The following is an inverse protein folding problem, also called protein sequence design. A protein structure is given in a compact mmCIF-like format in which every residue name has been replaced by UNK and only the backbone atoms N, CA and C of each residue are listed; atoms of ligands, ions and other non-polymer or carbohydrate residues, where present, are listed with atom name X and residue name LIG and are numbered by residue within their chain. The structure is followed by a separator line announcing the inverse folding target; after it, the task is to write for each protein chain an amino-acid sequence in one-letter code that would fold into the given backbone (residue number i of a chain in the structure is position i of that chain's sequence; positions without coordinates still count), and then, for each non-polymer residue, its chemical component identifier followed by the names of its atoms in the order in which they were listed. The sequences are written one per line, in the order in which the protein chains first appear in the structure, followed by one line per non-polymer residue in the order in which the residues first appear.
data_IF_002277214521
#
_entry.id   IF_002277214521
#
_cell.length_a   1.000
_cell.length_b   1.000
_cell.length_c   1.000
_cell.angle_alpha   90.00
_cell.angle_beta   90.00
_cell.angle_gamma   90.00
#
_symmetry.space_group_name_H-M   'P 1'
#
loop_
_entity.id
_entity.type
_entity.pdbx_description
1 polymer ?
#
# COMPACT_ATOMS: atom_id res chain seq x y z
N UNK A 1 14.16 -16.60 -18.54
CA UNK A 1 13.83 -15.21 -19.01
C UNK A 1 14.13 -14.31 -18.01
N UNK A 2 15.27 -13.46 -18.91
CA UNK A 2 15.82 -12.16 -18.14
C UNK A 2 14.53 -11.23 -18.20
N UNK A 3 14.11 -10.89 -16.99
CA UNK A 3 13.12 -9.77 -16.90
C UNK A 3 14.03 -8.62 -16.45
N UNK A 4 14.14 -7.03 -17.06
CA UNK A 4 15.00 -6.20 -16.37
C UNK A 4 14.91 -5.66 -14.78
N UNK A 5 15.75 -5.78 -14.44
CA UNK A 5 15.42 -5.12 -13.01
C UNK A 5 15.17 -3.71 -12.96
N UNK A 6 14.32 -3.51 -11.82
CA UNK A 6 13.56 -2.35 -11.43
C UNK A 6 14.82 -1.42 -11.10
N UNK A 7 14.80 -0.60 -12.25
CA UNK A 7 16.21 1.03 -12.12
C UNK A 7 15.56 1.68 -11.15
N UNK A 8 14.69 1.87 -10.75
CA UNK A 8 14.35 2.69 -10.22
C UNK A 8 14.03 3.90 -10.80
N UNK A 9 13.90 3.77 -12.18
CA UNK A 9 13.77 4.84 -13.19
C UNK A 9 12.89 5.72 -13.13
N UNK A 10 12.83 6.84 -13.06
CA UNK A 10 11.65 7.94 -13.29
C UNK A 10 10.96 7.83 -14.31
N UNK A 11 9.66 7.86 -14.29
CA UNK A 11 9.23 8.16 -16.06
C UNK A 11 9.35 9.44 -16.64
N UNK A 12 9.06 9.88 -17.41
CA UNK A 12 9.38 10.69 -18.50
C UNK A 12 9.54 12.36 -18.13
N UNK A 13 8.29 12.57 -16.69
CA UNK A 13 8.15 13.46 -16.10
C UNK A 13 9.20 13.58 -14.84
N UNK A 14 10.31 12.55 -15.03
CA UNK A 14 11.15 13.07 -13.59
C UNK A 14 10.45 12.49 -12.18
N UNK A 15 8.74 11.76 -12.65
CA UNK A 15 8.42 11.23 -11.30
C UNK A 15 8.28 10.24 -10.79
N UNK A 16 8.47 9.87 -9.72
CA UNK A 16 8.50 8.19 -8.62
C UNK A 16 6.69 7.70 -8.61
N UNK A 17 6.42 6.81 -8.74
CA UNK A 17 5.00 6.16 -8.42
C UNK A 17 4.44 5.43 -7.51
N UNK A 18 3.88 6.29 -6.54
CA UNK A 18 3.09 5.50 -5.68
C UNK A 18 1.61 4.94 -5.61
N UNK A 19 1.52 3.58 -5.59
CA UNK A 19 0.15 3.22 -5.58
C UNK A 19 -0.31 3.44 -4.34
N UNK A 20 -1.67 3.51 -3.71
CA UNK A 20 -2.18 2.99 -3.03
C UNK A 20 -3.69 2.35 -3.46
N UNK A 21 -4.08 1.09 -3.02
CA UNK A 21 -4.78 0.21 -2.94
C UNK A 21 -5.29 -0.34 -1.27
N UNK A 22 -6.49 0.15 -1.30
CA UNK A 22 -7.44 -0.05 0.03
C UNK A 22 -8.83 -0.46 -0.30
N UNK A 23 -9.41 -1.00 0.48
CA UNK A 23 -10.70 -1.01 0.82
C UNK A 23 -11.10 -0.65 1.96
N UNK A 24 -12.54 -0.44 1.72
CA UNK A 24 -13.08 -0.46 3.14
C UNK A 24 -14.69 -0.95 2.62
N UNK A 25 -15.20 -1.45 4.07
CA UNK A 25 -16.52 -2.15 4.33
C UNK A 25 -17.84 -0.96 4.45
N UNK A 26 -16.98 -0.32 6.08
CA UNK A 26 -18.03 0.27 6.56
C UNK A 26 -17.60 1.94 7.17
N UNK A 27 -16.65 2.58 5.91
CA UNK A 27 -16.02 3.79 6.28
C UNK A 27 -14.78 4.46 6.80
N UNK A 28 -14.49 3.74 7.94
CA UNK A 28 -13.34 3.86 8.47
C UNK A 28 -11.76 3.37 8.22
N UNK A 29 -11.97 2.51 7.39
CA UNK A 29 -10.29 1.97 6.49
C UNK A 29 -10.43 3.44 5.08
N UNK A 30 -11.60 3.10 5.06
CA UNK A 30 -11.77 4.88 3.62
C UNK A 30 -11.24 5.93 4.76
N UNK A 31 -11.66 6.38 5.63
CA UNK A 31 -11.04 7.75 5.97
C UNK A 31 -9.61 7.58 6.31
N UNK A 32 -8.82 6.11 7.12
CA UNK A 32 -7.18 6.19 7.28
C UNK A 32 -7.12 6.39 5.27
N UNK A 33 -7.74 5.34 4.87
CA UNK A 33 -7.10 5.87 3.31
C UNK A 33 -6.59 7.33 2.41
N UNK A 34 -8.27 8.02 3.08
CA UNK A 34 -8.11 9.25 2.92
C UNK A 34 -6.65 10.34 3.31
N UNK A 35 -6.19 9.92 5.03
CA UNK A 35 -5.34 10.29 5.70
C UNK A 35 -4.17 9.74 4.80
N UNK A 36 -3.73 8.76 4.59
CA UNK A 36 -2.25 8.50 3.89
C UNK A 36 -2.62 9.14 2.67
N UNK A 37 -3.41 9.05 1.73
CA UNK A 37 -3.66 10.32 0.21
C UNK A 37 -3.20 11.46 0.64
N UNK A 38 -3.53 12.43 1.93
CA UNK A 38 -3.71 13.40 2.02
C UNK A 38 -1.42 13.65 2.47
N UNK A 39 -1.24 12.40 2.96
CA UNK A 39 0.62 12.25 3.48
C UNK A 39 1.20 12.53 2.07
N UNK A 40 0.49 11.68 1.60
CA UNK A 40 1.60 11.47 0.29
C UNK A 40 1.60 12.35 -0.71
N UNK A 41 0.51 13.20 -0.81
CA UNK A 41 0.34 14.41 -1.64
C UNK A 41 0.59 15.73 -0.96
N UNK A 42 1.41 15.72 0.37
CA UNK A 42 1.31 16.95 1.04
C UNK A 42 2.73 17.81 0.05
N UNK A 43 2.58 19.52 0.44
CA UNK A 43 3.27 20.22 -0.34
C UNK A 43 4.45 20.17 -0.42
N UNK A 44 4.97 19.20 0.38
CA UNK A 44 6.62 19.49 0.38
C UNK A 44 7.12 17.90 -0.70
N UNK A 45 5.59 17.15 -1.01
CA UNK A 45 6.50 16.33 -2.09
C UNK A 45 6.05 16.18 -3.33
N UNK A 46 7.05 16.75 -4.19
CA UNK A 46 7.00 17.15 -5.80
C UNK A 46 7.11 16.49 -6.67
N UNK A 47 7.99 15.23 -6.75
CA UNK A 47 8.29 14.30 -7.51
C UNK A 47 7.38 12.98 -7.09
N UNK A 48 6.77 12.59 -6.36
CA UNK A 48 5.76 11.76 -7.02
C UNK A 48 4.83 11.97 -7.07
N UNK A 49 4.47 10.83 -8.17
CA UNK A 49 2.94 10.50 -8.62
C UNK A 49 1.75 9.59 -7.76
N UNK A 50 0.72 9.46 -7.31
CA UNK A 50 0.14 9.16 -6.24
C UNK A 50 -1.29 8.01 -7.12
N UNK A 51 -1.38 6.91 -7.23
CA UNK A 51 -2.89 6.87 -7.55
C UNK A 51 -3.44 6.21 -6.44
N UNK A 52 -4.57 6.50 -6.37
CA UNK A 52 -5.21 5.85 -5.39
C UNK A 52 -6.42 5.05 -5.65
N UNK A 53 -6.84 3.64 -5.40
CA UNK A 53 -7.45 2.67 -5.74
C UNK A 53 -8.05 1.58 -5.31
N UNK A 54 -9.62 1.78 -5.08
CA UNK A 54 -10.34 0.23 -4.53
C UNK A 54 -9.37 -1.11 -5.69
N UNK A 55 -8.89 -2.07 -4.67
CA UNK A 55 -9.25 -3.38 -4.87
C UNK A 55 -9.55 -3.90 -6.12
N UNK A 56 -11.09 -3.28 -6.48
CA UNK A 56 -11.42 -4.07 -7.39
C UNK A 56 -10.90 -3.36 -8.62
N UNK A 57 -10.54 -2.25 -8.56
CA UNK A 57 -10.27 -1.59 -9.51
C UNK A 57 -8.85 -1.46 -9.63
N UNK A 58 -7.73 -1.45 -9.24
CA UNK A 58 -6.36 -2.13 -9.36
C UNK A 58 -6.10 -3.07 -10.48
N UNK A 59 -5.26 -3.15 -10.92
CA UNK A 59 -4.82 -4.34 -11.73
C UNK A 59 -3.35 -4.40 -11.69
N UNK A 60 -2.90 -5.59 -12.90
CA UNK A 60 -1.52 -5.85 -13.17
C UNK A 60 -0.76 -4.29 -13.48
N UNK A 61 -1.53 -3.81 -14.26
CA UNK A 61 -0.79 -2.61 -14.83
C UNK A 61 -0.15 -1.34 -13.65
N UNK A 62 -1.02 -1.28 -13.00
CA UNK A 62 -0.95 -0.23 -12.15
C UNK A 62 0.22 -1.20 -10.60
N UNK A 63 0.03 -2.05 -10.55
CA UNK A 63 1.38 -2.69 -9.89
C UNK A 63 2.58 -2.37 -10.37
N UNK A 64 2.75 -2.80 -11.65
CA UNK A 64 3.94 -2.74 -12.37
C UNK A 64 3.93 -1.24 -12.93
N UNK A 65 3.22 -0.54 -12.65
CA UNK A 65 3.73 1.33 -12.70
C UNK A 65 4.05 1.85 -11.54
N UNK A 66 3.95 0.96 -10.66
CA UNK A 66 4.63 1.89 -8.93
C UNK A 66 6.10 1.23 -8.81
N UNK A 67 6.36 2.35 -8.08
CA UNK A 67 7.93 2.18 -7.43
C UNK A 67 7.73 1.87 -5.85
N UNK A 68 6.37 2.07 -5.42
CA UNK A 68 6.13 1.79 -3.93
C UNK A 68 4.80 1.83 -4.12
N UNK A 69 4.17 0.34 -3.29
CA UNK A 69 3.26 0.42 -2.71
C UNK A 69 2.40 0.34 -1.25
N UNK A 70 1.14 0.98 -0.70
CA UNK A 70 0.95 0.81 0.36
C UNK A 70 -0.40 0.72 0.21
N UNK A 71 -0.71 -0.39 0.99
CA UNK A 71 -1.94 -1.88 1.21
C UNK A 71 -3.25 -1.38 2.39
N UNK A 72 -4.01 -1.10 2.63
CA UNK A 72 -5.26 -0.64 3.09
C UNK A 72 -6.28 -1.86 3.01
N UNK A 73 -6.68 -2.07 4.69
CA UNK A 73 -7.15 -3.08 4.85
C UNK A 73 -8.56 -3.42 6.36
N UNK A 74 -9.43 -3.58 6.21
CA UNK A 74 -10.08 -3.64 7.32
C UNK A 74 -10.23 -5.50 7.60
N UNK A 75 -9.92 -5.25 9.33
CA UNK A 75 -9.93 -7.36 9.40
C UNK A 75 -11.31 -7.62 9.74
N UNK A 76 -11.72 -8.43 8.70
CA UNK A 76 -12.83 -9.17 8.41
C UNK A 76 -12.76 -10.74 8.98
N UNK A 77 -13.34 -10.92 9.53
CA UNK A 77 -13.02 -12.80 9.99
C UNK A 77 -11.57 -13.19 10.48
N UNK A 78 -10.90 -12.25 10.76
CA UNK A 78 -9.45 -12.32 11.36
C UNK A 78 -8.48 -12.53 10.50
N UNK A 79 -8.67 -12.10 9.25
CA UNK A 79 -8.31 -12.07 7.53
C UNK A 79 -8.65 -10.51 7.26
N UNK A 80 -7.97 -10.47 5.83
CA UNK A 80 -8.04 -9.36 4.78
C UNK A 80 -9.62 -9.43 4.46
N UNK A 81 -9.19 -8.18 4.07
CA UNK A 81 -11.04 -8.37 2.90
C UNK A 81 -11.01 -8.76 1.42
N UNK A 82 -12.36 -9.49 1.60
CA UNK A 82 -12.25 -10.46 0.46
C UNK A 82 -11.89 -9.40 -1.09
N UNK A 83 -12.00 -8.33 -0.88
CA UNK A 83 -11.89 -7.33 -2.15
C UNK A 83 -10.31 -7.55 -2.34
N UNK A 84 -9.24 -7.22 -0.84
CA UNK A 84 -7.81 -7.15 -1.26
C UNK A 84 -7.67 -8.68 -1.70
N UNK A 85 -8.34 -9.40 -1.21
CA UNK A 85 -7.90 -11.21 -1.59
C UNK A 85 -7.88 -11.35 -2.61
N UNK A 86 -8.71 -10.90 -3.28
CA UNK A 86 -9.54 -10.85 -4.96
C UNK A 86 -8.25 -9.82 -5.86
N UNK A 87 -7.64 -9.33 -5.39
CA UNK A 87 -7.21 -8.40 -5.75
C UNK A 87 -5.58 -9.16 -5.89
N UNK A 88 -5.29 -9.80 -5.05
CA UNK A 88 -3.85 -10.44 -4.80
C UNK A 88 -3.77 -11.55 -5.76
N UNK A 89 -5.58 -12.30 -5.34
CA UNK A 89 -5.67 -13.14 -6.59
C UNK A 89 -5.54 -13.04 -8.04
N UNK A 90 -5.92 -12.10 -8.37
CA UNK A 90 -5.85 -11.65 -9.65
C UNK A 90 -4.28 -11.01 -10.52
N UNK A 91 -3.61 -10.68 -9.42
CA UNK A 91 -2.00 -9.89 -9.41
C UNK A 91 -1.03 -10.93 -9.61
N UNK A 92 -1.12 -12.17 -8.50
CA UNK A 92 -0.11 -12.54 -8.08
C UNK A 92 1.27 -13.08 -9.32
N UNK A 93 0.43 -14.23 -9.84
CA UNK A 93 1.24 -14.78 -10.99
C UNK A 93 1.79 -13.80 -12.03
N UNK A 94 0.92 -12.44 -12.68
CA UNK A 94 1.42 -12.00 -13.22
C UNK A 94 2.38 -11.07 -13.36
N UNK A 95 2.38 -10.93 -12.14
CA UNK A 95 3.15 -10.07 -10.71
C UNK A 95 4.27 -10.68 -10.69
N UNK A 96 4.23 -11.92 -9.81
CA UNK A 96 5.56 -12.85 -9.78
C UNK A 96 6.94 -12.65 -10.20
N UNK A 97 8.03 -12.66 -9.56
CA UNK A 97 9.42 -12.55 -9.93
C UNK A 97 9.19 -10.84 -10.88
N UNK A 98 8.37 -10.22 -11.07
CA UNK A 98 8.16 -8.92 -11.79
C UNK A 98 8.54 -7.79 -10.42
N UNK A 99 7.91 -7.86 -9.68
CA UNK A 99 7.97 -6.84 -7.90
C UNK A 99 8.99 -7.20 -6.92
N UNK A 100 9.39 -8.21 -7.52
CA UNK A 100 10.79 -8.01 -6.25
C UNK A 100 11.52 -7.03 -5.03
N UNK A 101 11.55 -6.82 -4.47
CA UNK A 101 12.41 -5.74 -3.58
C UNK A 101 11.29 -4.52 -3.65
N UNK A 102 10.05 -4.60 -4.33
CA UNK A 102 9.43 -3.42 -4.42
C UNK A 102 8.80 -3.10 -2.88
N UNK A 103 9.26 -1.62 -2.61
CA UNK A 103 8.71 -1.20 -1.17
C UNK A 103 6.99 -1.17 -0.88
N UNK A 104 6.65 -1.39 0.35
CA UNK A 104 5.45 -1.42 0.53
C UNK A 104 5.11 -1.36 2.23
N UNK A 105 4.04 -0.10 2.15
CA UNK A 105 3.91 -0.53 4.02
C UNK A 105 2.06 -0.67 3.89
N UNK A 106 1.95 -1.26 5.40
CA UNK A 106 0.53 -1.29 5.46
C UNK A 106 -0.31 -0.39 6.44
N UNK A 107 -1.61 -0.42 6.26
CA UNK A 107 -2.50 0.13 6.96
C UNK A 107 -3.36 -0.52 7.30
N UNK A 108 -4.12 -1.25 8.30
CA UNK A 108 -5.27 -2.43 9.03
C UNK A 108 -6.09 -1.54 10.42
N UNK A 109 -7.51 -1.78 9.83
CA UNK A 109 -8.45 -1.29 10.94
C UNK A 109 -9.13 -2.56 11.40
N UNK A 110 -9.43 -2.55 12.50
CA UNK A 110 -9.21 -3.99 13.40
C UNK A 110 -10.65 -3.73 14.35
N UNK A 111 -11.47 -4.17 14.47
CA UNK A 111 -12.13 -4.11 15.84
C UNK A 111 -11.33 -5.15 17.29
N UNK A 112 -10.52 -5.81 17.17
CA UNK A 112 -9.89 -7.06 17.23
C UNK A 112 -7.96 -6.42 17.68
N UNK A 113 -7.35 -7.16 17.14
CA UNK A 113 -5.96 -6.64 17.36
C UNK A 113 -5.71 -6.78 16.15
N UNK A 114 -5.87 -7.07 14.31
CA UNK A 114 -5.44 -6.67 13.63
C UNK A 114 -4.54 -7.63 12.89
N UNK A 115 -4.24 -8.98 13.73
CA UNK A 115 -3.30 -9.63 13.67
C UNK A 115 -3.61 -10.52 12.45
N UNK A 116 -4.59 -11.26 12.58
CA UNK A 116 -5.04 -12.43 11.35
C UNK A 116 -4.71 -11.59 10.06
N UNK A 117 -5.22 -10.50 9.70
CA UNK A 117 -5.42 -9.31 8.62
C UNK A 117 -3.91 -8.99 8.03
N UNK A 118 -3.16 -8.95 9.46
CA UNK A 118 -1.72 -8.55 9.10
C UNK A 118 -0.60 -9.85 8.59
N UNK A 119 -1.02 -10.77 8.88
CA UNK A 119 -0.58 -12.00 8.87
C UNK A 119 -0.96 -12.72 7.34
N UNK A 120 -2.39 -12.18 6.97
CA UNK A 120 -2.86 -12.76 5.74
C UNK A 120 -1.97 -11.75 4.77
N UNK A 121 -1.97 -10.72 4.68
CA UNK A 121 -1.60 -9.57 3.46
C UNK A 121 0.25 -10.45 3.66
N UNK A 122 0.79 -10.29 4.93
CA UNK A 122 2.42 -10.53 4.89
C UNK A 122 2.91 -11.67 4.38
N UNK A 123 2.18 -13.00 4.42
CA UNK A 123 2.08 -13.87 3.83
C UNK A 123 1.67 -14.08 1.97
N UNK A 124 1.14 -13.33 1.83
CA UNK A 124 1.28 -13.29 0.24
C UNK A 124 2.14 -12.49 -0.41
N UNK A 125 2.87 -11.15 0.28
CA UNK A 125 3.76 -10.06 0.11
C UNK A 125 5.03 -10.99 0.26
N UNK A 126 4.95 -11.86 0.88
CA UNK A 126 6.43 -12.77 0.70
C UNK A 126 6.64 -13.45 -0.26
N UNK A 127 5.45 -14.02 -0.75
CA UNK A 127 5.95 -14.85 -1.95
C UNK A 127 6.24 -13.75 -3.55
N UNK A 128 5.45 -12.53 -2.79
CA UNK A 128 5.57 -11.73 -4.35
C UNK A 128 7.53 -10.89 -4.17
N UNK A 129 7.90 -11.60 -2.81
CA UNK A 129 9.28 -11.22 -3.23
C UNK A 129 9.33 -9.24 -2.19
N UNK A 130 7.62 -8.62 -2.25
CA UNK A 130 7.59 -7.32 -1.63
C UNK A 130 8.33 -7.15 -0.44
N UNK A 131 8.96 -6.08 -0.05
CA UNK A 131 9.60 -6.02 0.81
C UNK A 131 8.99 -4.46 2.08
N UNK A 132 8.66 -4.98 3.10
CA UNK A 132 7.82 -3.88 3.45
C UNK A 132 8.93 -2.80 4.42
N UNK A 133 8.75 -1.84 4.13
CA UNK A 133 9.90 -0.59 4.37
C UNK A 133 9.26 0.34 5.95
N UNK A 134 8.41 0.26 6.31
CA UNK A 134 7.52 0.71 7.54
C UNK A 134 6.90 -0.05 8.12
N UNK A 135 6.86 0.09 9.57
CA UNK A 135 6.06 -0.68 10.39
C UNK A 135 4.40 -0.27 10.04
N UNK A 136 3.64 -1.37 9.91
CA UNK A 136 2.20 -1.22 9.66
C UNK A 136 1.33 -0.17 10.89
N UNK A 137 0.51 0.42 10.32
CA UNK A 137 -0.45 1.16 10.99
C UNK A 137 -1.84 0.50 11.66
N UNK A 138 -2.02 -0.02 12.38
CA UNK A 138 -3.14 -0.75 13.20
C UNK A 138 -3.71 0.60 13.82
N UNK A 139 -4.75 0.91 13.67
CA UNK A 139 -6.06 1.43 14.47
C UNK A 139 -7.18 -0.07 14.39
N UNK A 140 -7.10 -0.46 16.25
CA UNK A 140 -7.65 -1.45 16.68
C UNK A 140 -8.59 -1.07 18.03
N UNK A 141 -9.93 -1.63 18.07
CA UNK A 141 -10.92 -1.23 18.92
C UNK A 141 -11.77 -0.05 18.34
N UNK A 142 -12.10 0.68 19.33
CA UNK A 142 -12.73 1.64 18.96
C UNK A 142 -12.52 2.89 18.28
N UNK A 143 -12.80 3.23 17.00
CA UNK A 143 -12.64 4.31 15.70
C UNK A 143 -11.85 5.72 16.47
N UNK A 144 -10.77 5.85 16.47
CA UNK A 144 -10.16 7.17 17.13
C UNK A 144 -9.84 8.13 15.95
N UNK A 145 -10.47 9.09 15.39
CA UNK A 145 -10.16 10.13 14.28
C UNK A 145 -8.88 10.66 14.41
N UNK A 146 -8.49 11.25 15.89
CA UNK A 146 -7.11 11.58 16.28
C UNK A 146 -5.49 10.60 15.62
N UNK A 147 -6.15 9.26 15.68
CA UNK A 147 -4.99 8.46 15.03
C UNK A 147 -4.89 8.86 13.67
N UNK A 148 -5.70 9.42 12.80
CA UNK A 148 -5.86 9.67 11.13
C UNK A 148 -4.25 10.00 10.77
N UNK A 149 -3.42 10.88 11.96
CA UNK A 149 -2.74 11.49 11.91
C UNK A 149 -1.11 10.24 11.98
N UNK A 150 -1.27 9.20 12.51
CA UNK A 150 -0.53 8.22 12.55
C UNK A 150 -0.81 7.50 10.57
N UNK A 151 -2.02 7.65 9.68
CA UNK A 151 -1.92 7.26 8.06
C UNK A 151 -1.50 8.24 7.25
N UNK A 152 -1.64 9.38 8.13
CA UNK A 152 -1.10 10.53 7.11
C UNK A 152 0.44 11.16 7.28
N UNK A 153 1.30 10.27 8.44
CA UNK A 153 2.66 9.91 8.73
C UNK A 153 3.19 9.20 7.66
N UNK A 154 2.58 8.21 7.86
CA UNK A 154 2.59 6.72 6.76
C UNK A 154 2.67 6.91 5.43
N UNK A 155 1.79 8.05 4.41
CA UNK A 155 2.04 8.35 3.53
C UNK A 155 3.20 9.23 3.37
N UNK A 156 3.04 10.14 3.99
CA UNK A 156 4.06 11.08 3.70
C UNK A 156 5.63 10.15 3.93
N UNK A 157 5.79 9.75 4.94
CA UNK A 157 7.17 8.69 4.75
C UNK A 157 7.44 8.05 3.46
N UNK A 158 5.85 6.94 2.81
CA UNK A 158 6.73 6.35 1.65
C UNK A 158 7.00 7.59 0.90
N UNK A 159 6.23 8.37 0.76
CA UNK A 159 6.26 9.25 -0.46
C UNK A 159 7.62 10.16 -0.62
N UNK A 160 8.10 10.59 0.80
CA UNK A 160 9.30 11.44 0.85
C UNK A 160 10.49 10.17 0.76
N UNK A 161 10.35 9.13 1.09
CA UNK A 161 11.10 8.05 0.64
C UNK A 161 11.68 7.64 -0.38
N UNK A 162 10.32 7.91 -1.38
CA UNK A 162 10.56 7.78 -2.67
C UNK A 162 11.12 8.57 -3.31
N UNK A 163 10.82 9.92 -2.68
CA UNK A 163 11.62 11.04 -3.44
C UNK A 163 13.06 11.31 -3.28
N UNK A 164 13.30 10.75 -2.01
CA UNK A 164 15.00 10.96 -1.56
C UNK A 164 15.40 9.68 -2.19
N UNK A 165 15.31 8.45 -2.79
CA UNK A 165 15.59 7.71 -3.35
C UNK A 165 16.08 6.60 -1.99
N UNK A 166 15.76 6.43 -1.05
CA UNK A 166 15.43 5.57 0.21
C UNK A 166 15.58 3.97 0.10
N UNK A 167 14.81 3.47 -0.79
CA UNK A 167 14.18 2.59 -0.93
C UNK A 167 14.86 1.74 -2.30
#
# INVERSE_FOLDING_TARGET
MNWPKRDGALDLAGKHHLLIVAHSQSGSTQKMADAVLRGATSDFIEDVEVRSLSPLDADVDDVLWAHALILGTPENFGYMSGALKYFFDRIFYPCENRIAGLPCALFIRAGNDGTGALTSVRRILSGLGVREVQDPVLLVGEFDERRLIDCEELGATIAAGLEAGLF
#
